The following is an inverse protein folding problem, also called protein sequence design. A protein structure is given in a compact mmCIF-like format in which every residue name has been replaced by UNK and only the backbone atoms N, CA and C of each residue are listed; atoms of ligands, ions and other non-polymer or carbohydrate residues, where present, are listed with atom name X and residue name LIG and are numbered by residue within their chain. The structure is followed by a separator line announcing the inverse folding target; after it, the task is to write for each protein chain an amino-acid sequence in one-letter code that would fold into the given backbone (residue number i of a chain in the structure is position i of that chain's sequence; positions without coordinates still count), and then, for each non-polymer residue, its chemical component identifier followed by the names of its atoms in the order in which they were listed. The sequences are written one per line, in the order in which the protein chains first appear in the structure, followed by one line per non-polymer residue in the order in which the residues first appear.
data_IF_737811117996
#
_entry.id   IF_737811117996
#
_cell.length_a   1.000
_cell.length_b   1.000
_cell.length_c   1.000
_cell.angle_alpha   90.00
_cell.angle_beta   90.00
_cell.angle_gamma   90.00
#
_symmetry.space_group_name_H-M   'P 1'
#
loop_
_entity.id
_entity.type
_entity.pdbx_description
1 polymer ?
#
# COMPACT_ATOMS: atom_id res chain seq x y z
N UNK A 1 3.73 7.54 13.61
CA UNK A 1 3.88 5.84 13.36
C UNK A 1 2.37 5.66 14.72
N UNK A 2 2.26 6.21 15.29
CA UNK A 2 1.05 5.81 16.46
C UNK A 2 0.10 6.20 16.25
N UNK A 3 -0.61 6.47 14.85
CA UNK A 3 -2.00 6.98 14.93
C UNK A 3 -2.23 7.71 15.66
N UNK A 4 -1.38 9.39 15.35
CA UNK A 4 -2.22 10.61 15.24
C UNK A 4 -3.28 11.16 14.89
N UNK A 5 -3.82 12.05 15.54
CA UNK A 5 -4.98 12.53 14.53
C UNK A 5 -4.80 13.67 13.50
N UNK A 6 -3.68 13.82 13.50
CA UNK A 6 -3.09 14.78 12.46
C UNK A 6 -2.31 14.03 11.02
N UNK A 7 -3.16 12.86 10.70
CA UNK A 7 -2.35 12.41 10.10
C UNK A 7 -3.11 12.36 8.67
N UNK A 8 -4.17 13.38 8.43
CA UNK A 8 -5.24 13.50 7.63
C UNK A 8 -3.75 14.72 6.68
N UNK A 9 -3.20 15.36 7.79
CA UNK A 9 -1.96 16.16 6.63
C UNK A 9 -1.18 15.78 5.41
N UNK A 10 -0.51 14.73 6.18
CA UNK A 10 0.10 13.77 5.00
C UNK A 10 -0.85 13.30 3.84
N UNK A 11 -1.85 12.66 3.96
CA UNK A 11 -2.76 12.83 3.03
C UNK A 11 -2.88 13.29 1.96
N UNK A 12 -3.41 15.16 2.38
CA UNK A 12 -3.70 16.02 2.19
C UNK A 12 -2.33 16.30 1.20
N UNK A 13 -0.87 16.06 2.11
CA UNK A 13 0.51 16.33 0.87
C UNK A 13 0.56 15.99 -0.69
N UNK A 14 0.38 13.97 -0.06
CA UNK A 14 0.17 13.32 -1.00
C UNK A 14 -1.08 13.60 -2.35
N UNK A 15 -2.01 13.98 -1.67
CA UNK A 15 -2.92 14.85 -3.01
C UNK A 15 -2.41 15.80 -3.92
N UNK A 16 -1.88 16.52 -3.05
CA UNK A 16 -1.16 18.27 -3.46
C UNK A 16 -0.42 17.36 -4.39
N UNK A 17 0.49 16.84 -4.08
CA UNK A 17 1.77 16.23 -4.70
C UNK A 17 1.17 15.40 -6.35
N UNK A 18 0.17 14.38 -6.00
CA UNK A 18 -0.79 14.27 -6.91
C UNK A 18 -1.24 14.66 -8.32
N UNK A 19 -2.09 15.80 -7.62
CA UNK A 19 -2.39 16.90 -8.54
C UNK A 19 -1.48 18.00 -9.24
N UNK A 20 -0.71 17.64 -8.80
CA UNK A 20 1.01 18.65 -9.03
C UNK A 20 1.74 17.83 -10.50
N UNK A 21 1.73 16.41 -9.94
CA UNK A 21 2.62 15.60 -10.58
C UNK A 21 1.70 14.07 -10.98
N UNK A 22 0.38 13.98 -11.71
CA UNK A 22 -0.37 13.12 -12.09
C UNK A 22 0.12 11.83 -12.71
N UNK A 23 0.92 11.95 -13.81
CA UNK A 23 1.93 11.01 -14.45
C UNK A 23 3.23 10.62 -13.23
N UNK A 24 3.29 11.14 -12.69
CA UNK A 24 4.66 11.14 -11.86
C UNK A 24 4.73 10.46 -10.13
N UNK A 25 3.20 10.45 -9.82
CA UNK A 25 3.28 10.42 -8.55
C UNK A 25 1.71 9.14 -8.48
N UNK A 26 2.05 7.81 -7.73
CA UNK A 26 1.18 6.95 -7.50
C UNK A 26 1.11 6.43 -6.05
N UNK A 27 0.63 7.10 -5.43
CA UNK A 27 -0.09 6.25 -4.44
C UNK A 27 -0.87 5.45 -4.35
N UNK A 28 -0.59 4.40 -3.38
CA UNK A 28 -1.13 3.16 -3.56
C UNK A 28 -1.76 2.96 -2.67
N UNK A 29 -3.22 2.56 -3.08
CA UNK A 29 -4.14 2.36 -2.04
C UNK A 29 -3.64 0.84 -0.45
N UNK A 30 -3.80 1.72 0.42
CA UNK A 30 -3.27 0.78 1.74
C UNK A 30 -4.49 0.35 2.35
N UNK A 31 -4.72 -0.55 3.40
CA UNK A 31 -5.47 -1.09 4.29
C UNK A 31 -5.74 -0.11 4.98
N UNK A 32 -5.24 0.97 5.65
CA UNK A 32 -5.73 2.38 6.08
C UNK A 32 -6.55 2.90 5.07
N UNK A 33 -6.68 3.13 4.28
CA UNK A 33 -6.96 4.20 3.54
C UNK A 33 -8.42 3.27 3.12
N UNK A 34 -8.59 1.65 2.75
CA UNK A 34 -9.62 0.87 2.57
C UNK A 34 -10.30 0.84 3.90
N UNK A 35 -10.27 0.82 4.83
CA UNK A 35 -10.35 0.90 6.03
C UNK A 35 -11.39 2.15 6.16
N UNK A 36 -11.03 3.19 5.53
CA UNK A 36 -11.81 4.37 5.61
C UNK A 36 -12.84 4.83 5.17
N UNK A 37 -12.49 4.73 3.40
CA UNK A 37 -13.28 4.14 2.28
C UNK A 37 -14.81 3.02 2.95
N UNK A 38 -14.23 1.92 3.25
CA UNK A 38 -14.99 1.19 4.21
C UNK A 38 -15.81 0.83 5.37
N UNK A 39 -15.50 1.64 6.10
CA UNK A 39 -15.59 2.17 7.41
C UNK A 39 -15.03 0.94 8.51
N UNK A 40 -14.53 0.13 7.48
CA UNK A 40 -13.84 -1.16 8.50
C UNK A 40 -13.52 -0.56 9.50
N UNK A 41 -13.29 -1.23 10.85
CA UNK A 41 -12.46 -0.92 11.95
C UNK A 41 -11.00 -1.09 11.95
N UNK A 42 -10.06 0.00 11.97
CA UNK A 42 -8.88 -0.38 12.64
C UNK A 42 -8.43 0.23 13.96
N UNK A 43 -8.01 -1.11 14.72
CA UNK A 43 -7.23 -0.58 16.32
C UNK A 43 -5.55 -0.80 16.21
N UNK A 44 -4.99 -0.13 16.62
CA UNK A 44 -3.69 0.03 17.36
C UNK A 44 -3.81 0.14 18.72
N UNK A 45 -2.79 -0.30 19.23
CA UNK A 45 -3.13 0.10 21.00
C UNK A 45 -3.99 0.51 21.43
N UNK A 46 -5.36 -0.15 21.37
CA UNK A 46 -6.58 -0.06 21.84
C UNK A 46 -6.93 1.17 21.46
N UNK A 47 -6.41 1.70 20.00
CA UNK A 47 -7.03 2.76 19.70
C UNK A 47 -7.56 2.76 18.63
N UNK A 48 -8.71 3.19 17.96
CA UNK A 48 -9.65 3.15 17.04
C UNK A 48 -8.85 4.30 15.72
N UNK A 49 -7.83 3.86 14.90
CA UNK A 49 -7.40 4.99 13.66
C UNK A 49 -8.34 5.74 13.32
N UNK A 50 -9.12 4.77 12.70
CA UNK A 50 -10.48 5.69 11.93
C UNK A 50 -11.38 7.07 12.60
N UNK A 51 -11.22 6.37 14.09
CA UNK A 51 -11.95 7.68 14.83
C UNK A 51 -10.84 8.66 15.09
N UNK A 52 -9.69 8.32 15.55
CA UNK A 52 -8.54 9.47 15.65
C UNK A 52 -8.51 10.20 14.07
N UNK A 53 -8.76 9.58 12.67
CA UNK A 53 -8.70 10.69 11.86
C UNK A 53 -9.32 11.59 11.69
N UNK A 54 -10.94 11.00 11.99
CA UNK A 54 -11.86 11.72 11.72
C UNK A 54 -11.95 12.79 12.52
N UNK A 55 -11.68 12.50 13.90
CA UNK A 55 -11.33 13.68 15.03
C UNK A 55 -10.60 14.53 14.41
N UNK A 56 -9.22 14.35 13.83
CA UNK A 56 -8.54 15.66 13.03
C UNK A 56 -8.35 16.02 12.12
N UNK A 57 -10.16 15.55 11.34
CA UNK A 57 -10.50 16.28 10.45
C UNK A 57 -11.43 17.47 10.98
N UNK A 58 -12.08 16.92 12.10
CA UNK A 58 -13.37 17.77 12.50
C UNK A 58 -12.43 18.81 13.59
N UNK A 59 -11.67 18.81 14.13
CA UNK A 59 -10.41 19.70 14.68
C UNK A 59 -9.60 20.82 14.07
N UNK A 60 -9.25 20.24 12.40
CA UNK A 60 -8.57 20.79 11.73
C UNK A 60 -9.94 21.99 11.01
N UNK A 61 -10.95 21.28 10.48
CA UNK A 61 -12.01 21.74 9.20
C UNK A 61 -13.00 22.37 9.82
N UNK A 62 -13.16 21.98 11.41
CA UNK A 62 -14.42 22.21 12.01
C UNK A 62 -16.02 22.12 11.16
N UNK A 63 -16.30 22.83 10.96
CA UNK A 63 -18.31 22.44 10.18
C UNK A 63 -17.63 21.98 8.66
N UNK A 64 -16.70 21.94 8.26
CA UNK A 64 -16.20 21.96 6.84
C UNK A 64 -15.73 19.99 6.65
N UNK A 65 -15.37 19.46 8.01
CA UNK A 65 -14.71 18.16 8.17
C UNK A 65 -15.81 17.15 6.92
N UNK A 66 -16.79 17.29 6.96
CA UNK A 66 -17.30 16.16 6.27
C UNK A 66 -17.28 16.31 4.50
N UNK A 67 -17.13 17.65 4.35
CA UNK A 67 -16.57 18.00 2.96
C UNK A 67 -15.58 17.42 2.65
N UNK A 68 -14.50 17.72 3.59
CA UNK A 68 -12.87 17.18 3.42
C UNK A 68 -13.06 15.48 3.29
N UNK A 69 -13.77 15.05 4.42
CA UNK A 69 -14.12 13.66 4.26
C UNK A 69 -14.32 12.70 2.99
N UNK A 70 -15.45 13.35 2.47
CA UNK A 70 -15.74 12.82 1.10
C UNK A 70 -14.67 13.32 -0.07
N UNK A 71 -14.49 14.36 0.07
CA UNK A 71 -13.23 14.74 -1.04
C UNK A 71 -12.10 13.92 -0.85
N UNK A 72 -11.45 13.32 0.65
CA UNK A 72 -10.20 12.30 0.75
C UNK A 72 -10.80 10.79 0.30
N UNK A 73 -11.93 10.62 0.68
CA UNK A 73 -12.39 9.28 -0.38
C UNK A 73 -12.71 9.19 -1.23
N UNK A 74 -13.05 10.30 -2.44
CA UNK A 74 -12.92 10.31 -3.58
C UNK A 74 -11.28 10.14 -4.19
N UNK A 75 -10.43 10.99 -3.50
CA UNK A 75 -8.82 10.48 -3.74
C UNK A 75 -8.71 9.15 -3.21
N UNK A 76 -8.89 8.83 -2.26
CA UNK A 76 -8.69 7.61 -1.55
C UNK A 76 -8.78 6.11 -2.80
N UNK A 77 -10.19 6.89 -3.29
CA UNK A 77 -11.32 5.47 -4.01
C UNK A 77 -10.57 5.53 -5.48
N UNK A 78 -9.65 6.47 -5.95
CA UNK A 78 -8.83 6.92 -7.12
C UNK A 78 -7.72 6.23 -7.28
N UNK A 79 -7.08 5.93 -5.92
CA UNK A 79 -5.62 5.32 -5.40
C UNK A 79 -5.47 3.74 -6.50
N UNK A 80 -4.57 3.64 -7.64
CA UNK A 80 -4.05 2.21 -7.96
C UNK A 80 -3.92 1.30 -6.96
N UNK A 81 -4.50 -0.09 -6.50
CA UNK A 81 -3.89 -0.91 -6.13
C UNK A 81 -2.89 -1.56 -6.40
N UNK A 82 -1.67 -1.43 -7.56
CA UNK A 82 -0.93 -1.48 -7.63
C UNK A 82 0.25 -0.97 -8.49
N UNK A 83 1.20 -0.85 -9.12
CA UNK A 83 1.69 -0.07 -9.91
C UNK A 83 3.22 -1.14 -10.15
N UNK A 84 2.59 -1.65 -11.88
CA UNK A 84 4.11 -2.45 -12.43
C UNK A 84 4.91 -1.51 -13.16
N UNK A 85 6.23 -2.02 -12.53
CA UNK A 85 7.59 -1.34 -13.79
C UNK A 85 7.80 -1.92 -14.34
N UNK A 86 8.05 -2.41 -16.05
CA UNK A 86 8.64 -2.88 -17.15
C UNK A 86 9.69 -3.89 -16.63
N UNK A 87 9.34 -5.08 -16.92
CA UNK A 87 10.27 -6.38 -16.88
C UNK A 87 10.28 -7.14 -15.81
N UNK A 88 9.43 -6.76 -15.19
CA UNK A 88 8.81 -7.93 -13.82
C UNK A 88 9.11 -7.39 -12.09
N UNK A 89 9.18 -6.31 -12.56
CA UNK A 89 8.93 -5.75 -10.76
C UNK A 89 7.30 -5.02 -10.79
N UNK A 90 6.66 -5.47 -9.52
CA UNK A 90 5.18 -5.20 -9.26
C UNK A 90 5.21 -4.79 -7.33
N UNK A 91 4.94 -3.90 -7.92
CA UNK A 91 4.54 -2.82 -6.16
C UNK A 91 3.22 -3.00 -5.83
N UNK A 92 3.27 -3.41 -4.67
CA UNK A 92 1.92 -3.07 -3.95
C UNK A 92 1.58 -2.75 -2.54
N UNK A 93 0.64 -2.95 -2.03
CA UNK A 93 1.09 -2.32 -0.45
C UNK A 93 1.00 -3.86 0.09
N UNK A 94 0.69 -4.87 0.00
CA UNK A 94 0.79 -6.19 0.25
C UNK A 94 0.29 -7.09 -0.38
N UNK A 95 0.70 -8.56 -0.28
CA UNK A 95 0.58 -9.57 -0.56
C UNK A 95 -0.80 -10.48 0.14
N UNK A 96 -1.55 -10.59 -1.16
CA UNK A 96 -2.67 -11.74 -0.58
C UNK A 96 -2.06 -13.21 -0.39
N UNK A 97 -3.07 -13.74 0.78
CA UNK A 97 -2.56 -14.82 1.58
C UNK A 97 -3.15 -16.49 0.87
N UNK A 98 -3.07 -17.69 0.80
CA UNK A 98 -3.04 -18.74 0.37
C UNK A 98 -3.07 -18.71 -0.85
N UNK A 99 -2.27 -18.20 -1.59
CA UNK A 99 -2.44 -18.00 -3.21
C UNK A 99 -2.07 -19.09 -3.45
N UNK A 100 -0.84 -20.03 -3.21
CA UNK A 100 -0.92 -21.69 -3.42
C UNK A 100 -2.06 -22.14 -2.88
N UNK A 101 -3.27 -22.26 -2.67
CA UNK A 101 -4.48 -23.06 -2.55
C UNK A 101 -5.58 -22.26 -3.08
N UNK A 102 -5.64 -21.00 -2.94
CA UNK A 102 -7.09 -20.37 -3.20
C UNK A 102 -6.38 -19.50 -4.92
N UNK A 103 -7.50 -18.86 -5.51
CA UNK A 103 -7.94 -18.24 -6.38
C UNK A 103 -7.48 -16.63 -5.67
N UNK A 104 -7.06 -16.08 -6.85
CA UNK A 104 -7.28 -14.29 -6.74
C UNK A 104 -7.52 -13.84 -8.19
N UNK A 105 -8.57 -13.23 -8.23
CA UNK A 105 -8.92 -12.71 -9.49
C UNK A 105 -7.78 -11.23 -9.15
N UNK A 106 -7.18 -11.56 -10.54
CA UNK A 106 -6.44 -10.17 -10.84
C UNK A 106 -7.10 -9.69 -11.96
N UNK A 107 -7.98 -9.73 -12.29
CA UNK A 107 -8.37 -9.33 -13.24
C UNK A 107 -8.93 -7.93 -12.97
N UNK A 108 -9.42 -7.64 -11.63
CA UNK A 108 -8.91 -6.19 -10.65
C UNK A 108 -8.08 -5.20 -11.04
N UNK A 109 -6.64 -5.76 -11.42
CA UNK A 109 -5.89 -4.75 -12.17
C UNK A 109 -5.99 -4.16 -13.33
N UNK A 110 -7.41 -4.76 -14.21
CA UNK A 110 -7.65 -4.42 -15.66
C UNK A 110 -8.51 -3.60 -15.47
N UNK A 111 -9.93 -3.85 -14.35
CA UNK A 111 -11.22 -3.37 -14.59
C UNK A 111 -11.48 -1.93 -13.65
N UNK A 112 -12.23 -1.62 -13.73
CA UNK A 112 -12.94 -0.68 -12.67
C UNK A 112 -13.31 -1.52 -11.44
N UNK A 113 -13.13 -0.88 -10.24
CA UNK A 113 -13.54 -1.54 -8.98
C UNK A 113 -14.93 -1.15 -8.58
N UNK A 114 -15.25 -2.68 -7.67
CA UNK A 114 -16.51 -3.47 -7.35
C UNK A 114 -17.01 -2.94 -6.36
N UNK A 115 -17.97 -2.77 -5.54
CA UNK A 115 -17.94 -2.75 -3.79
C UNK A 115 -17.38 -4.11 -3.22
N UNK A 116 -17.83 -5.11 -4.16
CA UNK A 116 -17.25 -6.09 -4.05
C UNK A 116 -15.87 -6.53 -3.42
N UNK A 117 -15.04 -6.21 -4.22
CA UNK A 117 -13.86 -5.68 -4.06
C UNK A 117 -12.91 -5.35 -2.79
N UNK A 118 -13.75 -4.89 -2.37
CA UNK A 118 -13.71 -3.94 -0.91
C UNK A 118 -14.09 -4.65 0.04
N UNK A 119 -14.68 -5.70 -0.02
CA UNK A 119 -15.47 -6.64 1.16
C UNK A 119 -14.32 -7.71 1.19
N UNK A 120 -14.24 -7.92 3.17
CA UNK A 120 -13.25 -9.26 3.26
C UNK A 120 -12.55 -10.25 2.33
N UNK A 121 -13.64 -10.59 1.45
CA UNK A 121 -13.53 -11.68 0.70
C UNK A 121 -13.29 -11.10 -0.76
N UNK A 122 -13.11 -9.86 -0.60
CA UNK A 122 -12.45 -9.10 -1.95
C UNK A 122 -11.10 -8.81 -2.70
N UNK A 123 -11.06 -8.96 -3.66
CA UNK A 123 -9.92 -9.31 -3.92
C UNK A 123 -8.85 -7.26 -3.98
N UNK A 124 -9.73 -6.47 -3.72
CA UNK A 124 -8.74 -5.17 -2.82
C UNK A 124 -8.16 -5.83 -1.39
N UNK A 125 -9.15 -6.15 -0.57
CA UNK A 125 -9.14 -6.07 0.73
C UNK A 125 -7.88 -7.23 0.55
N UNK A 126 -8.22 -8.20 0.09
CA UNK A 126 -7.14 -9.39 0.01
C UNK A 126 -5.65 -8.78 -0.49
N UNK A 127 -5.46 -8.10 -1.15
CA UNK A 127 -3.74 -7.34 -1.57
C UNK A 127 -3.67 -6.48 -0.70
N UNK A 128 -4.43 -5.57 0.03
CA UNK A 128 -3.98 -4.74 1.02
C UNK A 128 -3.90 -5.35 2.58
N UNK A 129 -3.99 -6.47 2.82
CA UNK A 129 -4.21 -7.48 4.07
C UNK A 129 -3.75 -8.04 4.59
N UNK A 130 -3.42 -8.67 3.16
CA UNK A 130 -2.79 -10.38 3.31
C UNK A 130 -1.17 -10.07 4.36
N UNK A 131 -0.75 -11.08 4.73
CA UNK A 131 0.84 -11.34 5.44
C UNK A 131 1.15 -12.74 5.69
N UNK A 132 0.83 -12.99 4.39
CA UNK A 132 1.58 -14.50 3.78
C UNK A 132 3.66 -13.97 3.57
N UNK A 133 4.14 -14.92 3.53
CA UNK A 133 5.77 -14.50 3.36
C UNK A 133 5.91 -16.01 3.16
N UNK A 134 5.37 -17.06 2.81
CA UNK A 134 5.70 -18.51 2.37
C UNK A 134 6.37 -18.33 1.03
N UNK A 135 7.88 -18.97 1.05
CA UNK A 135 7.75 -18.99 -0.60
C UNK A 135 7.29 -19.05 -1.69
N UNK A 136 5.99 -20.27 -1.27
CA UNK A 136 5.08 -20.97 -2.46
C UNK A 136 3.93 -19.88 -2.56
N UNK A 137 3.62 -19.14 -1.28
CA UNK A 137 2.81 -18.29 -1.67
C UNK A 137 2.87 -17.33 -2.59
N UNK A 138 4.35 -16.23 -2.32
CA UNK A 138 5.35 -15.80 -2.68
C UNK A 138 5.11 -15.50 -4.10
N UNK A 139 5.72 -16.85 -4.73
CA UNK A 139 5.42 -17.65 -6.32
C UNK A 139 4.50 -17.92 -6.97
N UNK A 140 3.47 -17.93 -6.17
CA UNK A 140 2.54 -18.15 -6.85
C UNK A 140 1.80 -16.73 -7.08
N UNK A 141 1.47 -15.98 -6.34
CA UNK A 141 1.55 -14.28 -6.98
C UNK A 141 2.01 -14.08 -8.00
N UNK A 142 3.49 -14.22 -7.59
CA UNK A 142 4.47 -13.53 -8.85
C UNK A 142 4.58 -13.86 -10.18
N UNK A 143 4.44 -15.05 -10.11
CA UNK A 143 3.81 -16.14 -11.55
C UNK A 143 2.64 -15.42 -12.16
N UNK A 144 0.99 -15.30 -11.06
CA UNK A 144 0.02 -14.46 -11.07
C UNK A 144 -0.31 -13.60 -12.02
N UNK A 145 1.18 -12.76 -11.39
CA UNK A 145 1.43 -10.86 -12.28
C UNK A 145 2.27 -10.67 -12.69
N UNK A 146 3.29 -11.69 -13.64
CA UNK A 146 3.81 -11.75 -13.94
C UNK A 146 5.42 -10.78 -13.68
N UNK A 147 5.59 -11.08 -12.62
CA UNK A 147 6.82 -10.30 -12.28
C UNK A 147 7.76 -11.26 -11.21
N UNK A 148 9.16 -10.73 -11.75
CA UNK A 148 9.90 -11.22 -10.85
C UNK A 148 10.52 -10.80 -9.07
N UNK A 149 9.92 -9.83 -8.90
CA UNK A 149 9.97 -9.51 -7.82
C UNK A 149 8.90 -8.26 -7.34
N UNK A 150 8.15 -8.59 -6.05
CA UNK A 150 7.16 -7.85 -5.58
C UNK A 150 8.13 -6.99 -4.51
N UNK A 151 7.63 -5.83 -4.54
CA UNK A 151 8.01 -4.85 -3.53
C UNK A 151 6.79 -4.12 -2.89
N UNK A 152 6.48 -4.23 -1.75
CA UNK A 152 6.02 -4.22 -0.93
C UNK A 152 5.99 -3.29 0.65
N UNK A 153 4.78 -3.02 1.33
CA UNK A 153 5.13 -2.08 2.66
C UNK A 153 4.12 -3.41 3.82
N UNK A 154 3.45 -2.35 4.43
CA UNK A 154 2.64 -3.34 5.36
C UNK A 154 2.96 -3.90 6.60
N UNK A 155 4.12 -4.59 6.66
CA UNK A 155 4.72 -4.95 7.82
C UNK A 155 6.23 -4.28 7.91
N UNK A 156 6.18 -4.14 9.44
CA UNK A 156 7.19 -3.39 10.21
C UNK A 156 9.08 -4.18 9.49
N UNK A 157 9.17 -3.66 9.35
CA UNK A 157 10.64 -4.23 8.77
C UNK A 157 11.84 -2.85 9.68
N UNK A 158 12.70 -3.72 10.72
CA UNK A 158 12.75 -2.90 12.16
C UNK A 158 14.75 -2.88 10.82
N UNK A 159 14.88 -2.55 10.06
CA UNK A 159 16.02 -2.13 9.22
C UNK A 159 15.74 -1.82 8.40
N UNK A 160 14.91 -0.93 8.16
CA UNK A 160 13.93 -0.19 6.83
C UNK A 160 14.09 -1.26 5.32
N UNK A 161 14.30 -2.45 5.95
CA UNK A 161 13.98 -3.17 4.44
C UNK A 161 14.23 -4.97 5.20
N UNK A 162 13.51 -5.96 4.20
CA UNK A 162 13.01 -7.03 4.61
C UNK A 162 12.62 -8.35 3.51
N UNK A 163 13.76 -9.33 3.56
CA UNK A 163 13.45 -10.12 2.30
C UNK A 163 13.24 -11.43 2.75
N UNK A 164 11.99 -11.69 3.31
CA UNK A 164 11.47 -12.90 3.84
C UNK A 164 11.67 -14.10 3.04
N UNK A 165 11.55 -13.72 1.39
CA UNK A 165 11.43 -14.92 0.30
C UNK A 165 12.29 -14.71 -0.79
N UNK A 166 12.13 -15.61 -2.08
CA UNK A 166 13.36 -14.70 -3.01
C UNK A 166 12.60 -14.04 -3.98
N UNK A 167 11.04 -13.93 -3.74
CA UNK A 167 10.16 -12.64 -4.43
C UNK A 167 9.64 -11.28 -3.68
N UNK A 168 10.01 -11.38 -2.00
CA UNK A 168 9.53 -10.52 -1.54
C UNK A 168 10.33 -9.39 -1.22
N UNK A 169 10.07 -8.14 -1.24
CA UNK A 169 11.22 -6.95 -0.67
C UNK A 169 9.83 -6.13 -0.11
N UNK A 170 10.25 -6.22 0.93
CA UNK A 170 8.99 -5.28 1.94
C UNK A 170 10.48 -4.16 2.38
N UNK A 171 9.79 -2.61 2.48
CA UNK A 171 10.26 -1.43 2.65
C UNK A 171 9.47 -0.86 3.87
N UNK A 172 9.75 -0.39 4.99
CA UNK A 172 9.76 0.68 5.84
C UNK A 172 10.43 1.66 6.16
N UNK A 173 9.43 2.69 6.39
CA UNK A 173 9.68 4.17 6.42
C UNK A 173 8.55 4.89 7.55
N UNK A 174 8.01 3.66 8.64
CA UNK A 174 7.35 4.17 9.60
C UNK A 174 8.90 4.53 11.00
N UNK A 175 9.56 4.11 10.71
CA UNK A 175 10.59 4.21 12.19
C UNK A 175 12.09 4.81 11.23
N UNK A 176 12.95 4.98 12.45
CA UNK A 176 14.97 4.21 11.47
C UNK A 176 15.33 3.14 11.50
N UNK A 177 15.87 3.14 10.55
CA UNK A 177 16.56 3.40 9.11
C UNK A 177 15.17 3.63 8.65
N UNK A 178 14.33 4.69 7.77
CA UNK A 178 13.55 5.13 6.98
C UNK A 178 14.12 4.50 5.42
N UNK A 179 13.76 3.50 4.70
CA UNK A 179 13.98 2.67 3.67
C UNK A 179 13.39 2.87 2.49
N UNK A 180 14.27 3.66 1.32
CA UNK A 180 13.49 3.93 -0.26
C UNK A 180 14.20 2.81 -1.21
N UNK A 181 13.88 2.30 -2.06
CA UNK A 181 14.41 1.80 -3.37
C UNK A 181 14.12 3.10 -4.51
N UNK A 182 15.55 2.76 -5.53
CA UNK A 182 15.81 3.58 -6.52
C UNK A 182 15.97 3.01 -7.74
N UNK A 183 15.13 2.76 -8.59
CA UNK A 183 15.15 1.70 -9.55
C UNK A 183 15.02 2.47 -10.97
N UNK A 184 16.25 2.00 -11.93
CA UNK A 184 15.97 2.29 -13.06
C UNK A 184 15.38 1.57 -14.16
N UNK A 185 14.23 2.40 -14.80
CA UNK A 185 13.67 1.90 -15.42
C UNK A 185 13.89 1.49 -16.93
N UNK A 186 13.11 0.32 -17.72
CA UNK A 186 13.56 -0.44 -18.46
C UNK A 186 14.03 -1.26 -18.86
N UNK A 187 14.78 -2.03 -17.43
CA UNK A 187 15.54 -3.24 -17.23
C UNK A 187 14.85 -4.00 -16.43
N UNK A 188 15.34 -5.55 -16.82
CA UNK A 188 15.10 -6.27 -15.70
C UNK A 188 15.66 -5.84 -14.24
N UNK A 189 14.86 -6.81 -13.25
CA UNK A 189 15.24 -6.69 -11.97
C UNK A 189 14.80 -7.77 -11.03
N UNK A 190 16.21 -8.34 -10.57
CA UNK A 190 16.08 -9.48 -10.09
C UNK A 190 15.91 -8.98 -8.49
N UNK A 191 15.65 -9.49 -7.30
CA UNK A 191 15.49 -9.22 -5.91
C UNK A 191 16.65 -8.87 -5.45
N UNK A 192 17.96 -9.35 -5.63
CA UNK A 192 19.54 -9.27 -5.17
C UNK A 192 19.52 -7.52 -5.28
N UNK A 193 19.42 -7.36 -6.61
CA UNK A 193 19.62 -6.35 -7.86
C UNK A 193 18.78 -5.54 -6.93
N UNK A 194 17.99 -5.36 -6.52
CA UNK A 194 16.61 -4.34 -5.93
C UNK A 194 17.13 -4.01 -4.58
N UNK A 195 17.49 -5.00 -3.76
CA UNK A 195 18.46 -4.68 -2.56
C UNK A 195 18.86 -4.01 -2.84
N UNK A 196 20.17 -3.85 -3.23
CA UNK A 196 21.08 -2.93 -3.81
C UNK A 196 20.95 -1.93 -3.91
N UNK A 197 19.90 -1.53 -4.01
CA UNK A 197 19.32 -0.22 -4.46
C UNK A 197 18.56 0.44 -3.35
N UNK A 198 18.51 -0.08 -1.93
CA UNK A 198 17.43 0.68 -0.97
C UNK A 198 18.51 1.14 -0.65
N UNK A 199 18.47 2.65 -0.18
CA UNK A 199 18.89 3.85 0.81
C UNK A 199 18.06 4.22 1.84
N UNK A 200 19.13 4.85 2.88
CA UNK A 200 18.14 5.25 3.66
C UNK A 200 18.03 6.69 3.51
N UNK A 201 16.58 7.16 3.94
CA UNK A 201 16.21 8.37 4.17
C UNK A 201 16.86 9.24 5.08
N UNK A 202 17.66 10.25 4.54
CA UNK A 202 18.56 11.13 5.89
C UNK A 202 19.98 10.51 5.75
N UNK A 203 20.62 9.61 5.23
CA UNK A 203 21.51 9.07 4.66
C UNK A 203 22.37 9.85 3.87
#
# INVERSE_FOLDING_TARGET
PNGGCMSHGLLEEVAKLKVKHPERVHFLLSNHELAELTEFPIVKGKKMLNVLFRQGLAEMYGAASEKVREAFGEFIGSCPLAVRIDQGVFVCHSVPEDLDKRSFDSTIFQRPYQATDFGERGAAFSLVWGRDFRPENAEAFARLVKANVLIHGHEPAPAGVHAPNARQVILDCTGEPACYALLEVGKPWTQAQVLAQVKTLGG
#
